data_IF_479029237874
#
_entry.id   IF_479029237874
#
_cell.length_a   1.000
_cell.length_b   1.000
_cell.length_c   1.000
_cell.angle_alpha   90.00
_cell.angle_beta   90.00
_cell.angle_gamma   90.00
#
_symmetry.space_group_name_H-M   'P 1'
#
loop_
_entity.id
_entity.type
_entity.pdbx_description
1 polymer ?
#
# COMPACT_ATOMS: atom_id res chain seq x y z
N UNK A 1 19.61 10.09 -6.83
CA UNK A 1 19.80 8.31 -7.21
C UNK A 1 18.67 7.55 -7.99
N UNK A 2 19.30 7.10 -8.90
CA UNK A 2 18.67 6.54 -10.21
C UNK A 2 17.77 5.09 -9.05
N UNK A 3 17.15 4.64 -9.33
CA UNK A 3 16.47 3.39 -9.00
C UNK A 3 15.35 2.79 -9.75
N UNK A 4 16.01 2.08 -10.94
CA UNK A 4 14.92 1.56 -12.15
C UNK A 4 14.28 1.03 -11.49
N UNK A 5 13.70 -0.01 -10.92
CA UNK A 5 13.02 -0.91 -10.27
C UNK A 5 12.28 -0.11 -9.77
N UNK A 6 12.04 0.89 -9.21
CA UNK A 6 10.66 2.06 -8.38
C UNK A 6 9.95 2.40 -9.84
N UNK A 7 11.10 3.18 -10.97
CA UNK A 7 10.69 3.85 -12.52
C UNK A 7 9.89 2.66 -13.05
N UNK A 8 10.04 1.36 -13.03
CA UNK A 8 9.74 0.28 -13.98
C UNK A 8 8.09 -0.11 -12.87
N UNK A 9 8.16 0.04 -12.00
CA UNK A 9 6.70 0.02 -11.32
C UNK A 9 6.27 0.96 -11.45
N UNK A 10 6.47 1.99 -11.21
CA UNK A 10 5.71 3.38 -11.61
C UNK A 10 4.93 3.03 -12.82
N UNK A 11 5.69 2.62 -13.92
CA UNK A 11 4.79 3.16 -15.64
C UNK A 11 4.64 1.55 -15.27
N UNK A 12 4.50 0.27 -14.88
CA UNK A 12 3.55 -0.51 -14.66
C UNK A 12 2.24 -0.22 -14.22
N UNK A 13 2.03 0.85 -13.42
CA UNK A 13 0.92 1.25 -12.64
C UNK A 13 -0.02 2.17 -13.82
N UNK A 14 0.69 2.85 -14.74
CA UNK A 14 0.25 3.67 -15.98
C UNK A 14 -0.25 3.06 -16.80
N UNK A 15 0.70 1.50 -17.79
CA UNK A 15 0.14 0.67 -17.78
C UNK A 15 -1.01 0.61 -17.66
N UNK A 16 -0.91 -0.26 -16.66
CA UNK A 16 -2.46 -0.61 -16.27
C UNK A 16 -4.03 0.16 -16.01
N UNK A 17 -3.59 1.08 -15.72
CA UNK A 17 -4.82 2.23 -15.87
C UNK A 17 -5.20 2.38 -17.12
N UNK A 18 -4.47 1.88 -18.02
CA UNK A 18 -4.67 2.31 -19.23
C UNK A 18 -5.82 1.42 -20.30
N UNK A 19 -4.90 -0.12 -19.65
CA UNK A 19 -5.39 -1.00 -19.96
C UNK A 19 -7.14 -1.95 -19.10
N UNK A 20 -7.26 -1.19 -17.83
CA UNK A 20 -8.21 -2.01 -17.40
C UNK A 20 -8.81 -1.02 -16.29
N UNK A 21 -10.12 -1.14 -15.76
CA UNK A 21 -10.99 -0.20 -14.94
C UNK A 21 -10.10 0.11 -13.15
N UNK A 22 -10.12 1.54 -13.65
CA UNK A 22 -8.99 2.41 -12.07
C UNK A 22 -9.77 1.23 -11.24
N UNK A 23 -11.26 0.79 -10.92
CA UNK A 23 -11.78 0.21 -9.66
C UNK A 23 -10.61 -0.98 -9.31
N UNK A 24 -9.74 -1.91 -10.39
CA UNK A 24 -9.57 -2.83 -10.31
C UNK A 24 -7.57 -3.08 -9.88
N UNK A 25 -7.24 -1.59 -10.73
CA UNK A 25 -6.15 -1.54 -10.38
C UNK A 25 -6.02 -0.72 -8.77
N UNK A 26 -6.97 0.22 -8.66
CA UNK A 26 -7.48 0.48 -6.97
C UNK A 26 -6.96 -0.86 -5.61
N UNK A 27 -7.70 -2.22 -6.42
CA UNK A 27 -8.19 -2.99 -5.54
C UNK A 27 -6.42 -3.68 -5.25
N UNK A 28 -5.34 -3.81 -6.37
CA UNK A 28 -4.29 -4.07 -6.48
C UNK A 28 -3.48 -3.40 -5.76
N UNK A 29 -3.54 -2.11 -5.92
CA UNK A 29 -2.37 -0.88 -5.50
C UNK A 29 -2.93 -1.28 -4.06
N UNK A 30 -4.13 -1.29 -3.19
CA UNK A 30 -4.47 -1.10 -2.07
C UNK A 30 -3.74 -2.29 -1.53
N UNK A 31 -3.55 -3.11 -1.69
CA UNK A 31 -3.20 -4.83 -0.98
C UNK A 31 -1.65 -4.27 -0.91
N UNK A 32 -1.08 -4.07 -1.89
CA UNK A 32 0.30 -3.49 -2.26
C UNK A 32 0.82 -2.87 -0.99
N UNK A 33 -0.05 -1.74 -1.31
CA UNK A 33 0.35 -0.53 -0.01
C UNK A 33 -0.36 -1.11 1.28
N UNK A 34 -1.41 -1.95 1.61
CA UNK A 34 -0.90 -2.48 3.16
C UNK A 34 -0.30 -3.38 3.85
N UNK A 35 -0.08 -4.61 2.72
CA UNK A 35 1.14 -5.49 2.77
C UNK A 35 2.38 -4.81 3.29
N UNK A 36 2.80 -3.56 2.43
CA UNK A 36 3.86 -3.08 2.78
C UNK A 36 4.16 -2.23 3.71
N UNK A 37 3.02 -1.46 4.32
CA UNK A 37 3.15 -0.82 5.58
C UNK A 37 3.02 -1.93 6.77
N UNK A 38 2.45 -3.04 6.71
CA UNK A 38 2.40 -3.98 7.62
C UNK A 38 3.96 -4.33 7.62
N UNK A 39 4.44 -5.07 6.59
CA UNK A 39 6.39 -5.25 6.68
C UNK A 39 7.17 -4.16 7.30
N UNK A 40 6.37 -2.81 6.90
CA UNK A 40 7.59 -1.88 7.35
C UNK A 40 7.21 -1.77 8.98
N UNK A 41 5.95 -1.61 9.56
CA UNK A 41 5.51 -1.78 10.71
C UNK A 41 6.62 -2.44 11.44
N UNK A 42 6.55 -3.57 11.09
CA UNK A 42 6.70 -5.06 11.91
C UNK A 42 8.60 -5.02 11.74
N UNK A 43 9.23 -4.46 10.51
CA UNK A 43 10.38 -4.38 10.59
C UNK A 43 11.23 -3.81 12.01
N UNK A 44 10.17 -2.43 12.58
CA UNK A 44 10.39 -1.29 13.39
C UNK A 44 10.08 -1.98 14.50
N UNK A 45 9.64 -3.11 14.65
CA UNK A 45 9.15 -3.61 16.31
C UNK A 45 7.91 -3.20 16.34
N UNK A 46 6.73 -2.46 15.77
CA UNK A 46 5.51 -2.46 16.03
C UNK A 46 4.95 -3.89 15.85
N UNK A 47 3.55 -4.02 16.64
CA UNK A 47 2.74 -4.86 16.91
C UNK A 47 1.76 -4.30 15.86
N UNK A 48 1.46 -5.52 14.75
CA UNK A 48 0.69 -5.60 13.22
C UNK A 48 -0.44 -6.22 13.44
N UNK A 49 -0.94 -6.47 15.00
CA UNK A 49 -2.17 -6.85 15.20
C UNK A 49 -3.41 -5.68 15.94
N UNK A 50 -2.29 -4.58 15.48
CA UNK A 50 -3.36 -3.00 16.16
C UNK A 50 -3.30 -2.45 15.00
N UNK A 51 -4.36 -1.30 15.19
CA UNK A 51 -4.31 -0.55 14.02
C UNK A 51 -3.30 0.05 13.81
N UNK A 52 -2.62 0.48 12.49
CA UNK A 52 -1.69 1.32 11.79
C UNK A 52 -2.21 2.83 11.62
N UNK A 53 -1.95 3.58 11.58
CA UNK A 53 -1.76 4.84 11.35
C UNK A 53 -0.55 5.71 10.36
N UNK A 54 -0.86 5.50 9.33
CA UNK A 54 -0.39 6.19 8.53
C UNK A 54 -0.26 7.95 8.02
N UNK A 55 0.14 8.59 8.63
CA UNK A 55 0.41 9.81 8.16
C UNK A 55 0.26 10.12 6.76
N UNK A 56 -0.10 10.91 6.26
CA UNK A 56 -0.38 11.10 4.99
C UNK A 56 -0.27 12.43 4.30
N UNK A 57 0.74 13.51 5.34
CA UNK A 57 1.29 14.73 4.89
C UNK A 57 0.39 15.35 4.35
N UNK A 58 0.48 15.93 3.14
CA UNK A 58 -0.41 16.66 2.48
C UNK A 58 -1.81 16.16 1.98
N UNK A 59 -1.56 14.87 1.92
CA UNK A 59 -2.57 14.05 1.41
C UNK A 59 -3.79 13.29 3.25
N UNK A 60 -4.61 12.86 2.45
CA UNK A 60 -5.53 12.50 3.66
C UNK A 60 -4.79 11.22 4.61
N UNK A 61 -4.79 11.36 5.91
CA UNK A 61 -3.87 10.27 6.61
C UNK A 61 -4.95 8.71 5.86
N UNK A 62 -4.27 7.68 6.65
CA UNK A 62 -5.04 5.85 6.42
C UNK A 62 -4.83 5.52 7.89
N UNK A 63 -6.22 4.90 8.12
CA UNK A 63 -5.81 4.10 8.42
C UNK A 63 -6.25 2.54 8.35
N UNK A 64 -5.36 1.73 8.45
CA UNK A 64 -5.41 0.54 8.36
C UNK A 64 -5.34 -0.31 9.69
N UNK A 65 -6.76 -0.77 9.74
CA UNK A 65 -7.36 -1.28 10.81
C UNK A 65 -7.04 -2.72 11.42
N UNK A 66 -6.91 -3.43 12.38
CA UNK A 66 -6.51 -4.87 12.61
C UNK A 66 -6.68 -5.74 11.98
N UNK A 67 -6.17 -6.98 11.83
CA UNK A 67 -6.53 -8.04 11.20
C UNK A 67 -8.51 -8.45 11.27
N UNK A 68 -8.73 -8.64 10.47
CA UNK A 68 -10.33 -9.07 10.28
C UNK A 68 -10.17 -10.46 11.11
N UNK A 69 -10.28 -10.72 12.40
CA UNK A 69 -10.61 -11.97 12.82
C UNK A 69 -11.67 -13.16 11.58
N UNK A 70 -10.87 -14.14 11.46
CA UNK A 70 -12.07 -14.67 10.78
C UNK A 70 -12.82 -15.47 11.20
N UNK A 71 -13.71 -15.49 12.06
CA UNK A 71 -14.49 -16.81 13.01
C UNK A 71 -15.00 -17.52 12.18
#
# INVERSE_FOLDING_TARGET
MNRPAIETLGAAIERALDDAPVSDVLAILTGAFVGLTIELVRRQGIDVNREIKVDGGQHRDITIHAPKVTV
#
